data_IF_792183124441
#
_entry.id   IF_792183124441
#
_cell.length_a   1.000
_cell.length_b   1.000
_cell.length_c   1.000
_cell.angle_alpha   90.00
_cell.angle_beta   90.00
_cell.angle_gamma   90.00
#
_symmetry.space_group_name_H-M   'P 1'
#
loop_
_entity.id
_entity.type
_entity.pdbx_description
1 polymer ?
#
# COMPACT_ATOMS: atom_id res chain seq x y z
N UNK A 1 15.08 -18.04 -8.69
CA UNK A 1 15.29 -16.71 -8.14
C UNK A 1 14.05 -15.85 -7.44
N UNK A 2 13.66 -16.06 -6.23
CA UNK A 2 12.50 -15.37 -5.83
C UNK A 2 12.30 -14.22 -6.02
N UNK A 3 12.06 -13.40 -6.90
CA UNK A 3 11.63 -11.86 -7.36
C UNK A 3 10.58 -11.39 -6.12
N UNK A 4 11.20 -10.61 -5.33
CA UNK A 4 10.63 -10.12 -3.64
C UNK A 4 9.96 -8.78 -4.51
N UNK A 5 9.19 -8.64 -5.26
CA UNK A 5 8.30 -7.18 -5.42
C UNK A 5 8.11 -6.56 -3.59
N UNK A 6 8.87 -6.28 -3.37
CA UNK A 6 8.74 -5.38 -1.61
C UNK A 6 8.19 -3.87 -2.79
N UNK A 7 7.56 -3.47 -3.49
CA UNK A 7 6.84 -2.24 -3.81
C UNK A 7 7.50 -1.18 -3.56
N UNK A 8 8.05 -1.20 -5.49
CA UNK A 8 8.83 -0.09 -5.27
C UNK A 8 8.37 1.36 -4.88
N UNK A 9 8.78 1.68 -3.60
CA UNK A 9 8.00 3.05 -3.49
C UNK A 9 9.76 3.28 -3.89
N UNK A 10 9.88 4.36 -3.88
CA UNK A 10 11.20 5.46 -3.45
C UNK A 10 11.13 6.28 -1.98
N UNK A 11 11.02 5.52 -1.07
CA UNK A 11 10.84 6.10 0.40
C UNK A 11 11.80 4.75 1.19
N UNK A 12 13.20 4.53 1.58
CA UNK A 12 14.19 3.61 2.25
C UNK A 12 14.06 3.76 3.65
N UNK A 13 13.19 2.64 4.17
CA UNK A 13 13.60 2.02 5.57
C UNK A 13 12.76 3.04 6.65
N UNK A 14 12.54 3.87 6.35
CA UNK A 14 11.62 4.64 7.57
C UNK A 14 10.21 4.52 7.82
N UNK A 15 9.79 3.83 6.60
CA UNK A 15 8.28 3.92 6.55
C UNK A 15 7.73 2.75 6.24
N UNK A 16 8.25 1.69 6.85
CA UNK A 16 7.78 0.04 6.78
C UNK A 16 6.49 -0.22 7.74
N UNK A 17 7.05 0.67 9.25
CA UNK A 17 6.06 0.35 10.26
C UNK A 17 4.51 1.49 10.40
N UNK A 18 5.22 2.12 10.20
CA UNK A 18 4.12 3.46 9.74
C UNK A 18 3.03 3.33 8.10
N UNK A 19 3.73 3.74 7.41
CA UNK A 19 2.74 3.02 6.17
C UNK A 19 1.90 1.90 6.01
N UNK A 20 2.22 0.63 7.06
CA UNK A 20 1.39 -0.17 7.01
C UNK A 20 0.20 0.42 7.83
N UNK A 21 0.70 0.48 9.48
CA UNK A 21 -0.59 0.80 10.29
C UNK A 21 -1.44 2.03 9.76
N UNK A 22 -1.35 2.80 8.62
CA UNK A 22 -2.26 3.59 8.01
C UNK A 22 -3.12 3.31 6.84
N UNK A 23 -2.66 2.04 6.44
CA UNK A 23 -3.10 1.22 5.39
C UNK A 23 -2.41 0.70 4.05
N UNK A 24 -1.33 1.76 3.33
CA UNK A 24 -0.45 1.18 2.77
C UNK A 24 -0.84 1.13 1.35
N UNK A 25 -0.70 2.03 0.67
CA UNK A 25 -1.69 1.77 -0.91
C UNK A 25 -0.67 1.83 -1.99
N UNK A 26 -0.95 1.38 -3.21
CA UNK A 26 0.40 1.34 -3.31
C UNK A 26 -0.34 0.85 -5.07
N UNK A 27 0.94 0.24 -6.30
CA UNK A 27 0.28 -0.36 -7.68
C UNK A 27 -0.13 -1.57 -7.65
N UNK A 28 -0.58 -2.37 -6.28
CA UNK A 28 -0.92 -3.67 -6.39
C UNK A 28 -2.41 -3.91 -5.61
N UNK A 29 -2.78 -2.33 -5.47
CA UNK A 29 -3.97 -2.23 -4.66
C UNK A 29 -4.92 -2.87 -4.73
N UNK A 30 -4.93 -2.70 -6.12
CA UNK A 30 -6.22 -3.06 -7.20
C UNK A 30 -6.37 -4.99 -7.23
N UNK A 31 -5.50 -5.62 -6.99
CA UNK A 31 -4.99 -6.91 -6.94
C UNK A 31 -5.04 -7.50 -5.37
N UNK A 32 -4.85 -6.90 -4.72
CA UNK A 32 -4.62 -7.17 -3.44
C UNK A 32 -4.57 -6.49 -1.89
N UNK A 33 -5.34 -5.41 -2.33
CA UNK A 33 -5.85 -4.60 -1.44
C UNK A 33 -4.70 -3.89 -0.48
N UNK A 34 -4.65 -3.03 0.54
CA UNK A 34 -3.84 -2.58 0.89
C UNK A 34 -2.67 -3.46 1.80
N UNK A 35 -1.68 -2.35 2.03
CA UNK A 35 -0.55 -3.76 2.67
C UNK A 35 -0.83 -4.16 4.12
N UNK A 36 -2.26 -3.13 5.00
CA UNK A 36 -2.94 -3.86 5.93
C UNK A 36 -3.36 -5.42 5.81
N UNK A 37 -4.24 -5.24 4.77
CA UNK A 37 -4.91 -6.65 4.12
C UNK A 37 -4.09 -7.77 4.36
N UNK A 38 -2.93 -7.21 3.99
CA UNK A 38 -2.00 -8.89 3.64
C UNK A 38 -1.24 -8.76 5.12
N UNK A 39 -1.24 -8.22 6.23
CA UNK A 39 -0.99 -8.35 7.74
C UNK A 39 -1.44 -10.01 8.59
N UNK A 40 -0.34 -10.78 8.43
CA UNK A 40 -1.00 -12.00 9.04
C UNK A 40 -0.43 -12.04 10.86
N UNK A 41 0.01 -11.33 11.34
CA UNK A 41 1.27 -11.47 12.69
C UNK A 41 1.47 -10.04 13.08
N UNK A 42 1.65 -9.51 13.98
CA UNK A 42 2.63 -8.34 14.63
C UNK A 42 3.28 -8.70 15.71
N UNK A 43 4.54 -8.33 16.37
CA UNK A 43 4.79 -7.63 17.45
C UNK A 43 4.51 -6.26 18.24
N UNK A 44 4.26 -6.21 19.10
CA UNK A 44 3.85 -4.67 19.68
C UNK A 44 4.01 -4.95 20.78
N UNK A 45 4.72 -3.41 21.24
CA UNK A 45 5.03 -3.47 22.85
C UNK A 45 3.88 -2.67 23.07
N UNK A 46 3.73 -2.53 24.29
CA UNK A 46 2.24 -1.66 24.77
C UNK A 46 3.31 -0.60 26.20
N UNK A 47 2.34 0.62 26.59
CA UNK A 47 2.45 1.17 27.30
C UNK A 47 3.12 0.53 28.40
N UNK A 48 3.37 -0.37 28.69
CA UNK A 48 3.56 -1.16 30.42
C UNK A 48 4.82 -1.57 29.69
N UNK A 49 5.25 -2.16 28.51
CA UNK A 49 6.88 -2.51 28.01
C UNK A 49 6.65 -4.15 27.71
N UNK A 50 5.06 -4.56 27.73
CA UNK A 50 4.57 -5.83 27.58
C UNK A 50 5.11 -6.15 26.22
N UNK A 51 5.62 -7.19 26.00
CA UNK A 51 5.57 -7.47 24.23
C UNK A 51 4.59 -8.32 23.75
N UNK A 52 3.38 -7.85 23.36
CA UNK A 52 2.36 -8.68 22.28
C UNK A 52 2.60 -9.38 21.28
N UNK A 53 2.44 -10.23 21.24
CA UNK A 53 2.13 -11.48 19.75
C UNK A 53 0.69 -11.08 19.33
N UNK A 54 0.10 -11.77 17.85
CA UNK A 54 -0.71 -12.13 17.91
C UNK A 54 -2.15 -12.68 18.46
N UNK A 55 -0.96 -13.98 19.11
CA UNK A 55 -2.04 -14.72 19.77
C UNK A 55 -1.97 -14.04 21.31
N UNK A 56 -1.30 -13.02 21.94
CA UNK A 56 -1.68 -12.42 23.22
C UNK A 56 -2.12 -11.27 23.21
N UNK A 57 -2.12 -10.79 22.21
CA UNK A 57 -3.01 -9.09 21.69
C UNK A 57 -4.21 -9.56 20.99
N UNK A 58 -5.12 -9.18 21.77
CA UNK A 58 -6.38 -9.26 21.46
C UNK A 58 -7.16 -8.97 19.68
N UNK A 59 -8.14 -9.48 19.61
CA UNK A 59 -8.43 -9.49 17.89
C UNK A 59 -9.39 -7.88 17.88
N UNK A 60 -9.59 -6.96 18.70
CA UNK A 60 -9.60 -5.61 18.69
C UNK A 60 -8.44 -4.61 18.53
N UNK A 61 -7.19 -5.30 19.28
CA UNK A 61 -5.76 -4.29 19.28
C UNK A 61 -5.41 -4.76 17.82
N UNK A 62 -5.75 -5.91 17.40
CA UNK A 62 -4.77 -6.38 16.25
C UNK A 62 -5.70 -5.96 15.28
N UNK A 63 -7.08 -6.17 15.09
CA UNK A 63 -7.50 -5.08 13.99
C UNK A 63 -7.17 -3.27 14.11
N UNK A 64 -7.33 -2.84 15.28
CA UNK A 64 -6.73 -1.22 15.39
C UNK A 64 -5.84 -0.85 14.67
N UNK A 65 -4.39 -1.77 14.93
CA UNK A 65 -3.44 -1.62 14.11
C UNK A 65 -2.66 -1.56 12.71
N UNK A 66 -3.73 -2.54 12.25
CA UNK A 66 -4.01 -2.96 11.05
C UNK A 66 -4.96 -1.47 10.12
N UNK A 67 -4.82 -0.35 10.53
CA UNK A 67 -5.29 0.86 9.52
C UNK A 67 -5.55 2.19 10.45
N UNK A 68 -5.69 1.73 11.90
CA UNK A 68 -6.20 3.01 12.57
C UNK A 68 -4.63 3.77 13.22
N UNK A 69 -3.78 3.63 12.40
CA UNK A 69 -2.37 4.12 13.06
C UNK A 69 -1.55 3.58 14.24
N UNK A 70 -0.17 3.21 14.09
CA UNK A 70 0.26 2.09 15.15
C UNK A 70 0.80 3.17 16.52
N UNK A 71 1.25 4.15 16.02
CA UNK A 71 1.75 4.57 16.91
C UNK A 71 0.37 5.19 18.18
N UNK A 72 -1.06 4.89 18.05
CA UNK A 72 -1.72 5.51 18.75
C UNK A 72 -1.90 3.94 20.09
N UNK A 73 -1.34 2.79 19.26
CA UNK A 73 -1.56 1.89 20.30
C UNK A 73 -0.44 0.82 20.91
N UNK A 74 1.08 1.41 20.62
CA UNK A 74 2.08 1.60 20.95
C UNK A 74 3.20 1.43 19.95
N UNK A 75 4.50 0.72 20.36
CA UNK A 75 5.17 0.55 19.65
C UNK A 75 5.26 -0.73 18.61
N UNK A 76 5.03 -0.61 17.32
CA UNK A 76 4.91 -2.06 16.39
C UNK A 76 6.56 -2.60 16.34
N UNK A 77 7.04 -3.57 16.82
CA UNK A 77 8.49 -3.74 16.48
C UNK A 77 8.55 -4.48 14.92
N UNK A 78 7.59 -5.61 14.63
CA UNK A 78 7.87 -6.37 13.49
C UNK A 78 6.39 -6.66 13.02
N UNK A 79 6.32 -6.90 11.53
CA UNK A 79 5.21 -7.47 10.92
C UNK A 79 5.26 -8.58 10.62
N UNK A 80 4.26 -9.64 10.42
CA UNK A 80 4.59 -10.55 9.62
C UNK A 80 3.52 -10.35 8.28
N UNK A 81 4.08 -10.57 7.34
CA UNK A 81 3.19 -10.40 5.93
C UNK A 81 2.72 -11.40 4.86
N UNK A 82 1.23 -12.01 4.55
CA UNK A 82 1.66 -12.51 3.58
C UNK A 82 2.12 -12.16 2.25
N UNK A 83 2.76 -13.23 1.56
CA UNK A 83 3.55 -12.29 0.43
C UNK A 83 2.25 -12.83 -0.51
N UNK A 84 1.85 -11.40 -1.63
CA UNK A 84 1.30 -11.60 -2.59
C UNK A 84 2.39 -12.50 -3.60
N UNK A 85 1.54 -13.34 -5.13
CA UNK A 85 2.26 -13.92 -6.29
C UNK A 85 2.26 -13.08 -6.73
N UNK A 86 3.42 -12.65 -8.06
CA UNK A 86 3.81 -11.92 -8.67
C UNK A 86 3.77 -12.32 -10.07
N UNK A 87 3.68 -12.33 -11.64
CA UNK A 87 4.42 -12.88 -12.88
C UNK A 87 5.87 -12.82 -12.58
N UNK A 88 6.31 -13.20 -13.20
CA UNK A 88 8.09 -13.33 -13.03
C UNK A 88 8.07 -11.43 -14.39
N UNK A 89 7.58 -11.45 -15.23
CA UNK A 89 7.29 -10.31 -16.17
C UNK A 89 5.87 -9.23 -15.57
N UNK A 90 6.48 -7.98 -15.73
CA UNK A 90 5.20 -6.74 -15.39
C UNK A 90 5.73 -5.80 -16.54
N UNK A 91 4.63 -4.95 -16.97
CA UNK A 91 4.66 -3.98 -18.06
C UNK A 91 4.39 -2.84 -17.50
N UNK A 92 5.22 -2.00 -17.69
CA UNK A 92 5.00 -0.41 -17.08
C UNK A 92 4.76 0.63 -18.26
N UNK A 93 3.88 1.58 -18.21
CA UNK A 93 4.00 2.55 -19.67
C UNK A 93 3.78 3.78 -18.79
N UNK A 94 4.45 4.83 -19.45
CA UNK A 94 4.11 6.38 -18.97
C UNK A 94 3.89 6.92 -20.12
N UNK A 95 2.68 8.14 -20.07
CA UNK A 95 2.47 8.55 -21.20
C UNK A 95 2.01 10.49 -20.64
N UNK A 96 2.45 11.07 -21.71
CA UNK A 96 2.54 12.51 -21.03
C UNK A 96 1.85 13.21 -22.06
N UNK A 97 0.61 14.27 -21.31
CA UNK A 97 0.16 15.10 -22.08
C UNK A 97 -0.50 16.49 -22.05
N UNK A 98 0.04 17.23 -23.02
CA UNK A 98 -0.39 18.92 -22.37
C UNK A 98 -1.96 18.95 -22.57
N UNK A 99 -2.77 20.06 -22.53
CA UNK A 99 -3.70 20.46 -22.44
C UNK A 99 -3.96 20.58 -23.59
N UNK A 100 -3.42 21.53 -24.27
CA UNK A 100 -3.49 21.43 -25.92
C UNK A 100 -3.64 20.41 -27.04
N UNK A 101 -3.20 18.95 -26.03
CA UNK A 101 -3.47 17.42 -26.70
C UNK A 101 -4.71 17.07 -26.09
N UNK A 102 -5.69 17.71 -25.78
CA UNK A 102 -7.01 17.20 -24.83
C UNK A 102 -6.43 16.27 -23.32
N UNK A 103 -5.43 17.00 -22.89
CA UNK A 103 -5.01 16.56 -21.78
C UNK A 103 -6.97 16.18 -20.47
N UNK A 104 -7.36 17.32 -20.91
CA UNK A 104 -9.21 17.21 -19.90
C UNK A 104 -9.50 16.29 -20.55
N UNK A 105 -9.55 16.33 -21.51
CA UNK A 105 -10.74 14.81 -22.22
C UNK A 105 -10.31 13.87 -21.63
N UNK A 106 -9.21 13.16 -21.67
CA UNK A 106 -8.51 12.29 -20.74
C UNK A 106 -8.58 12.04 -19.59
N UNK A 107 -8.37 13.31 -18.78
CA UNK A 107 -8.60 13.38 -17.23
C UNK A 107 -10.25 12.88 -16.91
N UNK A 108 -11.23 13.49 -17.57
CA UNK A 108 -12.73 12.79 -17.43
C UNK A 108 -12.61 11.63 -17.62
N UNK A 109 -12.00 11.14 -18.92
CA UNK A 109 -12.41 9.65 -19.18
C UNK A 109 -11.82 8.88 -18.49
N UNK A 110 -10.59 9.00 -17.64
CA UNK A 110 -9.95 8.04 -16.57
C UNK A 110 -10.77 8.32 -15.42
N UNK A 111 -11.29 8.96 -14.65
CA UNK A 111 -12.19 9.36 -13.82
C UNK A 111 -13.49 8.01 -13.83
N UNK A 112 -14.04 7.67 -15.07
CA UNK A 112 -15.06 7.08 -14.87
C UNK A 112 -14.58 5.92 -15.48
N UNK A 113 -13.30 5.31 -16.10
CA UNK A 113 -12.84 4.14 -16.22
C UNK A 113 -12.15 3.54 -15.34
N UNK A 114 -11.31 4.47 -14.62
CA UNK A 114 -9.78 3.89 -13.65
C UNK A 114 -10.08 2.85 -13.01
N UNK A 115 -11.31 3.07 -12.21
CA UNK A 115 -11.65 1.49 -11.14
C UNK A 115 -12.53 0.87 -12.31
N UNK A 116 -12.63 0.60 -12.87
CA UNK A 116 -13.92 -0.56 -13.71
C UNK A 116 -12.89 -1.36 -14.58
N UNK A 117 -11.57 -0.85 -14.68
CA UNK A 117 -10.70 -1.62 -15.96
C UNK A 117 -10.17 -3.18 -14.98
N UNK A 118 -9.40 -3.88 -15.72
CA UNK A 118 -9.30 -5.08 -15.15
C UNK A 118 -8.35 -4.90 -14.27
N UNK A 119 -8.49 -6.20 -13.18
CA UNK A 119 -7.87 -5.95 -11.70
C UNK A 119 -6.37 -5.77 -11.74
N UNK A 120 -6.22 -6.44 -13.09
CA UNK A 120 -3.90 -6.25 -13.15
C UNK A 120 -3.43 -4.97 -13.74
N UNK A 121 -4.54 -4.34 -14.23
CA UNK A 121 -4.10 -2.67 -14.83
C UNK A 121 -4.50 -1.91 -13.70
N UNK A 122 -2.99 -1.18 -13.21
CA UNK A 122 -3.08 -0.26 -12.59
C UNK A 122 -2.91 1.21 -13.26
N UNK A 123 -3.54 2.05 -12.97
CA UNK A 123 -3.46 3.43 -14.12
C UNK A 123 -3.50 4.85 -13.38
N UNK A 124 -2.73 5.16 -12.82
CA UNK A 124 -2.39 6.25 -12.03
C UNK A 124 -2.08 7.57 -13.29
N UNK A 125 -2.51 9.09 -12.81
CA UNK A 125 -2.89 10.09 -13.48
C UNK A 125 -1.65 11.28 -12.30
N UNK A 126 -1.19 11.56 -12.77
CA UNK A 126 -0.13 13.09 -11.92
C UNK A 126 -0.14 14.01 -13.12
N UNK A 127 -0.67 14.91 -12.39
CA UNK A 127 -0.84 16.43 -12.75
C UNK A 127 0.41 17.93 -12.54
N UNK A 128 1.05 18.07 -13.59
CA UNK A 128 2.56 18.62 -13.13
C UNK A 128 2.59 19.81 -13.95
N UNK A 129 2.04 20.93 -12.74
CA UNK A 129 2.18 22.32 -13.39
C UNK A 129 3.56 22.83 -13.74
N UNK A 130 4.26 23.26 -14.99
CA UNK A 130 5.12 23.72 -15.41
C UNK A 130 5.11 24.97 -14.58
N UNK A 131 5.98 25.72 -13.98
CA UNK A 131 6.19 26.65 -13.62
C UNK A 131 7.12 27.46 -14.84
#
# INVERSE_FOLDING_TARGET
MFMLSLLGCVFLWALVVTSRSGGGYGNLMRNYGLSVDNIIDAILVDAKGNVLIRKTMREDLFWAIRGGGGASFGVIVAWNIKLAPVPPQVTVFSAKKSVAEGATNLLYKWQHVASKLDKDLFLTLSLDKKF
#
